data_IF_725815998487
#
_entry.id   IF_725815998487
#
_cell.length_a   1.000
_cell.length_b   1.000
_cell.length_c   1.000
_cell.angle_alpha   90.00
_cell.angle_beta   90.00
_cell.angle_gamma   90.00
#
_symmetry.space_group_name_H-M   'P 1'
#
loop_
_entity.id
_entity.type
_entity.pdbx_description
1 polymer ?
#
# COMPACT_ATOMS: atom_id res chain seq x y z
N UNK A 1 -64.95 42.44 36.47
CA UNK A 1 -64.56 43.62 36.55
C UNK A 1 -64.90 44.81 37.45
N UNK A 2 -64.17 44.66 38.98
CA UNK A 2 -63.96 45.18 40.26
C UNK A 2 -62.86 45.79 40.65
N UNK A 3 -62.97 47.15 41.32
CA UNK A 3 -61.92 47.97 41.80
C UNK A 3 -61.11 47.41 42.80
N UNK A 4 -60.14 48.33 43.13
CA UNK A 4 -59.29 49.44 44.31
C UNK A 4 -58.04 49.53 44.32
N UNK A 5 -58.22 51.07 44.60
CA UNK A 5 -56.62 51.47 45.42
C UNK A 5 -56.31 50.55 46.53
N UNK A 6 -55.18 50.76 47.00
CA UNK A 6 -54.41 51.02 48.29
C UNK A 6 -53.07 51.82 48.10
N UNK A 7 -52.83 52.71 48.87
CA UNK A 7 -51.37 53.19 48.94
C UNK A 7 -50.83 52.68 50.76
N UNK A 8 -49.44 52.12 50.93
CA UNK A 8 -49.01 51.88 52.17
C UNK A 8 -47.82 52.12 51.92
N UNK A 9 -47.16 53.14 52.59
CA UNK A 9 -45.81 53.67 53.35
C UNK A 9 -45.68 52.87 54.39
N UNK A 10 -43.94 52.86 54.50
CA UNK A 10 -42.96 53.56 55.70
C UNK A 10 -42.88 51.82 56.38
N UNK A 11 -41.72 51.30 56.13
CA UNK A 11 -40.45 50.77 57.46
C UNK A 11 -39.94 50.10 56.32
N UNK A 12 -38.47 50.75 56.98
CA UNK A 12 -37.49 50.28 57.61
C UNK A 12 -36.30 51.33 57.76
N UNK A 13 -35.88 52.40 58.12
CA UNK A 13 -34.58 52.96 58.06
C UNK A 13 -34.00 51.74 59.37
N UNK A 14 -32.74 51.69 59.05
CA UNK A 14 -31.57 51.40 60.43
C UNK A 14 -30.40 51.58 59.23
N UNK A 15 -29.04 52.33 60.09
CA UNK A 15 -27.57 52.19 60.16
C UNK A 15 -27.14 51.94 59.18
N UNK A 16 -25.68 52.11 58.33
CA UNK A 16 -24.96 52.97 58.32
C UNK A 16 -23.18 52.66 58.40
N UNK A 17 -22.39 53.21 57.57
CA UNK A 17 -21.30 53.05 57.61
C UNK A 17 -20.99 51.88 56.30
N UNK A 18 -19.74 51.85 55.70
CA UNK A 18 -18.60 52.72 55.72
C UNK A 18 -18.11 52.55 54.04
N UNK A 19 -16.99 53.39 54.11
CA UNK A 19 -16.30 53.42 52.63
C UNK A 19 -15.02 52.35 52.67
N UNK A 20 -14.44 51.71 51.60
CA UNK A 20 -13.30 51.21 51.59
C UNK A 20 -13.25 49.62 51.60
N UNK A 21 -13.37 49.10 50.86
CA UNK A 21 -11.94 49.11 49.57
C UNK A 21 -12.23 48.27 48.15
N UNK A 22 -11.90 49.52 47.33
CA UNK A 22 -11.57 49.33 45.91
C UNK A 22 -10.44 49.08 46.00
N UNK A 23 -9.44 48.05 46.02
CA UNK A 23 -8.56 47.80 45.28
C UNK A 23 -7.82 46.14 44.68
N UNK A 24 -8.37 45.49 45.00
CA UNK A 24 -7.58 44.17 45.24
C UNK A 24 -8.60 42.46 44.12
N UNK A 25 -9.67 43.15 43.49
CA UNK A 25 -10.62 42.42 42.56
C UNK A 25 -10.14 42.51 41.73
N UNK A 26 -9.37 43.92 40.52
CA UNK A 26 -8.97 43.93 39.33
C UNK A 26 -8.21 43.28 38.99
N UNK A 27 -7.15 43.23 39.62
CA UNK A 27 -5.76 42.60 39.71
C UNK A 27 -5.60 40.77 38.90
N UNK A 28 -7.11 40.57 39.55
CA UNK A 28 -7.12 39.26 39.54
C UNK A 28 -8.06 39.02 38.32
N UNK A 29 -8.69 38.86 38.18
CA UNK A 29 -9.65 39.65 36.44
C UNK A 29 -8.95 39.31 35.68
N UNK A 30 -7.80 40.30 35.70
CA UNK A 30 -6.99 40.60 34.72
C UNK A 30 -5.96 39.38 34.55
N UNK A 31 -5.59 38.97 35.15
CA UNK A 31 -4.31 37.64 34.83
C UNK A 31 -5.44 36.60 34.67
N UNK A 32 -6.70 35.61 35.06
CA UNK A 32 -7.62 35.26 34.57
C UNK A 32 -7.60 35.34 33.66
N UNK A 33 -7.95 36.40 32.46
CA UNK A 33 -8.52 36.54 30.92
C UNK A 33 -7.05 36.48 30.02
N UNK A 34 -5.56 36.63 30.94
CA UNK A 34 -4.38 36.14 29.90
C UNK A 34 -4.24 34.76 29.95
N UNK A 35 -4.18 34.14 30.93
CA UNK A 35 -4.46 32.80 31.01
C UNK A 35 -5.02 31.74 30.22
N UNK A 36 -6.39 32.33 30.10
CA UNK A 36 -7.74 31.79 29.19
C UNK A 36 -6.88 31.96 27.88
N UNK A 37 -6.53 32.95 27.52
CA UNK A 37 -6.22 34.00 25.83
C UNK A 37 -4.85 32.84 25.55
N UNK A 38 -4.00 32.81 26.47
CA UNK A 38 -2.71 31.91 26.35
C UNK A 38 -2.71 30.53 25.76
N UNK A 39 -3.85 29.71 26.72
CA UNK A 39 -4.45 28.67 26.31
C UNK A 39 -5.40 28.65 24.83
N UNK A 40 -5.67 29.52 24.61
CA UNK A 40 -6.53 29.22 23.49
C UNK A 40 -5.86 29.66 21.99
N UNK A 41 -4.51 29.71 22.58
CA UNK A 41 -3.70 30.23 21.04
C UNK A 41 -2.66 29.00 21.14
N UNK A 42 -2.52 27.90 21.88
CA UNK A 42 -1.67 26.62 22.22
C UNK A 42 -2.73 25.58 21.63
N UNK A 43 -3.81 25.43 21.37
CA UNK A 43 -4.92 24.73 20.92
C UNK A 43 -5.24 24.66 19.19
N UNK A 44 -4.38 25.70 18.96
CA UNK A 44 -4.74 25.99 17.10
C UNK A 44 -3.17 25.81 16.27
N UNK A 45 -2.29 25.32 17.01
CA UNK A 45 -1.17 24.46 16.06
C UNK A 45 -1.65 23.53 15.49
N UNK A 46 -1.76 23.22 14.06
CA UNK A 46 -2.14 22.14 13.14
C UNK A 46 -1.79 20.78 13.79
N UNK A 47 -2.68 20.49 14.96
CA UNK A 47 -2.50 18.57 14.07
C UNK A 47 -2.94 18.71 13.13
N UNK A 48 -1.50 18.43 11.97
CA UNK A 48 -1.84 17.79 11.10
C UNK A 48 -2.74 16.15 10.88
N UNK A 49 -3.80 16.55 10.10
CA UNK A 49 -4.73 15.23 9.33
C UNK A 49 -4.14 14.13 9.52
N UNK A 50 -4.33 13.35 11.06
CA UNK A 50 -4.12 12.18 11.07
C UNK A 50 -4.13 11.04 9.40
N UNK A 51 -3.79 10.69 9.01
CA UNK A 51 -3.66 10.08 7.49
C UNK A 51 -5.00 8.99 8.22
N UNK A 52 -6.00 9.08 7.44
CA UNK A 52 -7.23 7.93 6.98
C UNK A 52 -6.57 6.88 6.86
N UNK A 53 -6.33 6.52 8.37
CA UNK A 53 -5.54 4.98 8.54
C UNK A 53 -7.00 3.74 8.95
N UNK A 54 -7.40 2.82 7.83
CA UNK A 54 -7.91 1.85 7.89
C UNK A 54 -8.34 0.86 9.49
N UNK A 55 -8.92 1.39 9.82
CA UNK A 55 -9.59 0.59 11.38
C UNK A 55 -9.01 -0.79 11.59
N UNK A 56 -8.77 -1.78 10.52
CA UNK A 56 -8.22 -3.25 10.88
C UNK A 56 -6.65 -2.96 10.40
N UNK A 57 -6.04 -1.79 10.05
CA UNK A 57 -4.61 -1.85 9.98
C UNK A 57 -4.42 -1.43 11.52
N UNK A 58 -4.80 0.16 12.41
CA UNK A 58 -4.75 0.27 13.45
C UNK A 58 -4.77 -0.74 14.78
N UNK A 59 -6.19 -1.84 14.37
CA UNK A 59 -5.83 -2.38 15.53
C UNK A 59 -4.35 -3.50 15.69
N UNK A 60 -3.84 -4.11 14.13
CA UNK A 60 -2.43 -4.50 13.97
C UNK A 60 -1.46 -3.80 14.77
N UNK A 61 -1.08 -2.86 14.50
CA UNK A 61 -0.37 -1.81 15.19
C UNK A 61 -0.56 -1.83 16.42
N UNK A 62 -1.98 -1.85 17.12
CA UNK A 62 -2.02 -1.57 18.60
C UNK A 62 -1.45 -3.35 19.29
N UNK A 63 -1.58 -4.21 18.27
CA UNK A 63 -1.21 -5.48 18.89
C UNK A 63 0.36 -5.69 18.53
N UNK A 64 1.06 -4.80 18.23
CA UNK A 64 2.57 -4.93 17.75
C UNK A 64 3.28 -4.10 19.07
N UNK A 65 2.79 -3.27 19.98
CA UNK A 65 3.23 -2.31 20.26
C UNK A 65 4.04 -2.52 21.40
N UNK A 66 4.65 -3.74 21.92
CA UNK A 66 5.62 -3.76 22.72
C UNK A 66 7.09 -3.48 22.85
N UNK A 67 7.70 -2.63 21.42
CA UNK A 67 8.79 -2.85 20.88
C UNK A 67 8.77 -0.80 21.25
N UNK A 68 9.71 -0.41 21.89
CA UNK A 68 10.39 1.13 21.75
C UNK A 68 11.08 1.07 20.88
N UNK A 69 10.55 2.38 20.25
CA UNK A 69 11.41 3.12 18.35
C UNK A 69 10.20 2.87 17.53
N UNK A 70 9.93 4.16 17.20
CA UNK A 70 9.19 4.07 15.76
C UNK A 70 8.01 3.74 15.81
N UNK A 71 6.41 4.34 16.12
CA UNK A 71 5.56 3.66 15.85
C UNK A 71 6.00 3.39 13.80
N UNK A 72 5.45 1.89 13.76
CA UNK A 72 6.12 1.61 12.07
C UNK A 72 4.99 2.04 11.44
N UNK A 73 5.26 2.98 10.22
CA UNK A 73 3.79 2.82 9.71
C UNK A 73 3.58 1.29 8.60
N UNK A 74 2.30 1.00 9.34
CA UNK A 74 2.10 0.09 9.07
C UNK A 74 1.44 -0.41 7.33
N UNK A 75 1.68 0.65 7.04
CA UNK A 75 2.05 -0.04 5.31
C UNK A 75 2.95 -0.35 4.83
N UNK A 76 4.16 -0.43 5.63
CA UNK A 76 5.63 -0.55 5.57
C UNK A 76 5.34 -2.45 5.38
N UNK A 77 4.53 -3.11 6.45
CA UNK A 77 4.29 -4.52 6.31
C UNK A 77 3.73 -5.47 4.93
N UNK A 78 2.55 -4.13 4.41
CA UNK A 78 1.49 -4.92 3.66
C UNK A 78 3.01 -4.87 2.15
N UNK A 79 2.84 -5.58 1.57
CA UNK A 79 3.16 -6.29 0.02
C UNK A 79 2.42 -5.85 -0.81
N UNK A 80 3.33 -4.40 -1.62
CA UNK A 80 3.07 -4.42 -2.52
C UNK A 80 3.06 -4.51 -4.21
N UNK A 81 2.34 -4.82 -5.17
CA UNK A 81 2.82 -5.08 -6.36
C UNK A 81 2.58 -3.99 -7.48
N UNK A 82 3.00 -3.61 -8.77
CA UNK A 82 2.56 -2.66 -9.45
C UNK A 82 3.33 -3.25 -11.13
N UNK A 83 2.60 -2.40 -11.84
CA UNK A 83 2.72 -2.43 -13.45
C UNK A 83 4.00 -1.91 -13.83
N UNK A 84 4.67 -1.99 -14.64
CA UNK A 84 5.64 -1.01 -15.28
C UNK A 84 4.78 0.34 -16.00
N UNK A 85 5.05 1.35 -16.34
CA UNK A 85 4.48 2.31 -16.83
C UNK A 85 4.36 2.03 -18.28
N UNK A 86 5.97 1.95 -18.89
CA UNK A 86 6.93 1.85 -19.81
C UNK A 86 7.11 0.15 -20.09
N UNK A 87 7.09 -0.40 -21.17
CA UNK A 87 7.03 -1.61 -21.41
C UNK A 87 8.37 -2.04 -22.22
N UNK A 88 8.96 -3.35 -22.15
CA UNK A 88 10.12 -3.33 -22.75
C UNK A 88 10.05 -4.23 -23.78
N UNK A 89 11.06 -4.99 -24.62
CA UNK A 89 11.13 -6.23 -25.51
C UNK A 89 11.64 -7.50 -24.61
N UNK A 90 11.79 -8.08 -25.10
CA UNK A 90 11.61 -9.76 -24.20
C UNK A 90 13.36 -9.53 -23.93
N UNK A 91 14.24 -8.98 -24.40
CA UNK A 91 15.64 -8.57 -23.51
C UNK A 91 15.32 -7.24 -22.63
N UNK A 92 15.63 -8.13 -21.24
CA UNK A 92 15.08 -7.67 -19.75
C UNK A 92 16.35 -6.79 -19.25
N UNK A 93 16.84 -5.72 -19.45
CA UNK A 93 17.70 -4.83 -19.04
C UNK A 93 19.64 -5.29 -19.52
N UNK A 94 20.39 -6.21 -18.78
CA UNK A 94 21.71 -7.07 -19.33
C UNK A 94 21.02 -8.24 -19.78
N UNK A 95 19.69 -8.83 -20.13
CA UNK A 95 19.46 -10.10 -20.57
C UNK A 95 19.09 -10.73 -19.37
N UNK A 96 19.01 -10.66 -18.19
CA UNK A 96 18.65 -11.16 -16.91
C UNK A 96 17.80 -11.30 -15.90
N UNK A 97 17.15 -12.15 -15.29
CA UNK A 97 16.03 -11.92 -13.89
C UNK A 97 16.95 -10.69 -12.98
N UNK A 98 18.20 -9.97 -12.83
CA UNK A 98 18.64 -9.36 -12.65
C UNK A 98 18.19 -7.96 -13.10
N UNK A 99 18.50 -7.77 -14.48
CA UNK A 99 18.41 -6.58 -14.70
C UNK A 99 17.06 -6.59 -15.17
N UNK A 100 15.99 -7.11 -14.96
CA UNK A 100 14.50 -7.05 -15.07
C UNK A 100 14.41 -6.44 -13.69
N UNK A 101 14.56 -7.05 -12.47
CA UNK A 101 14.43 -6.10 -11.05
C UNK A 101 15.48 -5.27 -10.99
N UNK A 102 16.25 -4.79 -11.95
CA UNK A 102 16.80 -3.11 -12.32
C UNK A 102 15.91 -2.29 -12.64
N UNK A 103 15.10 -2.99 -13.74
CA UNK A 103 13.79 -1.92 -14.27
C UNK A 103 12.54 -1.83 -13.22
N UNK A 104 12.35 -2.82 -12.28
CA UNK A 104 11.53 -2.89 -11.34
C UNK A 104 11.81 -1.67 -10.02
N UNK A 105 13.39 -1.93 -9.70
CA UNK A 105 13.99 -0.78 -9.04
C UNK A 105 13.43 0.96 -9.35
N UNK A 106 14.19 0.95 -10.79
CA UNK A 106 14.19 1.99 -11.39
C UNK A 106 12.63 2.47 -11.13
N UNK A 107 11.54 1.70 -11.51
CA UNK A 107 10.67 2.27 -11.40
C UNK A 107 9.89 2.64 -10.65
N UNK A 108 10.08 1.82 -9.47
CA UNK A 108 9.76 1.96 -8.40
C UNK A 108 10.14 3.64 -7.58
N UNK A 109 11.29 3.77 -7.84
CA UNK A 109 11.87 5.47 -7.75
C UNK A 109 11.51 6.13 -8.31
N UNK A 110 10.65 6.15 -9.99
CA UNK A 110 10.35 7.12 -10.32
C UNK A 110 9.25 7.23 -10.65
N UNK A 111 8.40 6.28 -10.45
CA UNK A 111 7.04 6.48 -11.00
C UNK A 111 5.77 5.77 -9.70
N UNK A 112 6.28 5.26 -8.93
CA UNK A 112 5.36 4.73 -7.87
C UNK A 112 6.06 4.55 -6.40
N UNK A 113 6.70 6.31 -6.64
CA UNK A 113 7.92 6.29 -5.25
C UNK A 113 6.82 6.74 -3.92
N UNK A 114 5.46 6.87 -3.77
CA UNK A 114 4.48 6.92 -3.03
C UNK A 114 4.61 5.42 -2.35
N UNK A 115 4.74 4.38 -3.05
CA UNK A 115 4.71 2.83 -2.83
C UNK A 115 5.97 2.55 -1.24
N UNK A 116 5.93 1.83 -0.10
CA UNK A 116 7.04 1.41 0.70
C UNK A 116 7.77 1.41 -0.07
N UNK A 117 8.94 1.22 0.95
CA UNK A 117 10.45 0.97 0.96
C UNK A 117 10.73 1.13 -0.24
N UNK A 118 12.53 0.74 -0.68
CA UNK A 118 13.34 1.14 -1.62
C UNK A 118 12.73 0.80 -2.85
N UNK A 119 13.41 1.28 -3.93
CA UNK A 119 13.44 0.56 -5.44
C UNK A 119 14.09 -1.34 -5.02
N UNK A 120 14.89 -1.36 -4.27
CA UNK A 120 15.94 -2.81 -4.16
C UNK A 120 14.80 -3.72 -3.36
N UNK A 121 13.99 -3.11 -2.85
CA UNK A 121 12.82 -3.75 -2.79
C UNK A 121 12.05 -4.80 -3.15
N UNK A 122 11.91 -4.35 -4.92
CA UNK A 122 10.90 -4.72 -5.60
C UNK A 122 11.49 -5.63 -6.64
N UNK A 123 11.27 -6.30 -7.24
CA UNK A 123 11.62 -7.76 -8.20
C UNK A 123 10.46 -7.99 -9.07
N UNK A 124 10.62 -7.99 -10.61
CA UNK A 124 10.70 -8.37 -11.23
C UNK A 124 9.52 -9.78 -10.94
N UNK A 125 8.26 -9.93 -11.50
CA UNK A 125 7.94 -10.83 -11.41
C UNK A 125 8.02 -11.98 -12.65
N UNK A 126 9.16 -12.78 -13.09
CA UNK A 126 9.29 -13.71 -14.19
C UNK A 126 10.11 -14.48 -13.97
N UNK A 127 10.18 -15.76 -14.58
CA UNK A 127 10.93 -16.89 -14.83
C UNK A 127 11.68 -16.94 -15.49
N UNK A 128 12.73 -17.72 -14.89
CA UNK A 128 14.41 -17.67 -15.47
C UNK A 128 15.09 -19.09 -15.40
N UNK A 129 15.21 -19.88 -16.62
CA UNK A 129 16.15 -21.06 -16.10
C UNK A 129 17.90 -21.29 -16.19
N UNK A 130 18.18 -20.26 -16.45
CA UNK A 130 19.95 -19.94 -16.23
C UNK A 130 19.80 -19.00 -15.41
N UNK A 131 21.41 -18.91 -14.34
CA UNK A 131 21.35 -17.76 -13.39
C UNK A 131 21.60 -17.02 -13.86
N UNK A 132 21.03 -15.78 -12.66
CA UNK A 132 20.11 -16.43 -11.80
C UNK A 132 19.29 -16.57 -11.75
N UNK A 133 18.66 -18.20 -11.32
CA UNK A 133 17.31 -18.89 -11.82
C UNK A 133 16.28 -18.38 -10.76
N UNK A 134 15.66 -18.46 -11.50
CA UNK A 134 14.15 -17.43 -11.15
C UNK A 134 13.31 -18.73 -11.88
N UNK A 135 12.39 -19.06 -10.38
CA UNK A 135 11.23 -19.93 -10.80
C UNK A 135 10.19 -20.36 -9.37
N UNK A 136 8.84 -20.34 -9.56
CA UNK A 136 7.60 -20.46 -9.09
C UNK A 136 8.09 -22.13 -8.63
N UNK A 137 7.65 -22.83 -9.61
CA UNK A 137 7.37 -24.26 -9.40
C UNK A 137 8.40 -24.74 -10.34
N UNK A 138 8.71 -26.27 -9.75
CA UNK A 138 10.12 -26.87 -10.46
C UNK A 138 9.32 -27.57 -11.51
N UNK A 139 8.45 -29.13 -10.89
CA UNK A 139 8.16 -29.87 -11.79
C UNK A 139 6.60 -30.30 -11.76
N UNK A 140 6.52 -29.72 -10.75
CA UNK A 140 4.84 -29.77 -10.02
C UNK A 140 3.64 -28.73 -10.53
N UNK A 141 2.86 -28.90 -11.02
CA UNK A 141 1.63 -27.38 -11.36
C UNK A 141 1.44 -27.47 -10.15
N UNK A 142 1.10 -25.83 -9.81
CA UNK A 142 0.12 -25.61 -8.92
C UNK A 142 0.90 -26.09 -7.74
N UNK A 143 2.25 -25.79 -7.61
CA UNK A 143 3.31 -26.66 -6.22
C UNK A 143 2.85 -26.15 -5.03
N UNK A 144 2.94 -26.61 -4.00
CA UNK A 144 2.31 -26.53 -2.25
C UNK A 144 3.44 -26.24 -1.57
N UNK A 145 4.93 -26.69 -1.82
CA UNK A 145 5.58 -26.33 -1.00
C UNK A 145 6.94 -25.37 -1.56
N UNK A 146 7.49 -24.75 -0.44
CA UNK A 146 8.27 -23.57 -0.76
C UNK A 146 9.81 -24.52 -1.82
N UNK A 147 10.17 -25.42 -0.93
CA UNK A 147 10.85 -26.35 -1.45
C UNK A 147 11.37 -26.28 -2.93
N UNK A 148 9.97 -26.31 -3.71
CA UNK A 148 10.27 -26.34 -5.27
C UNK A 148 10.76 -25.04 -6.01
N UNK A 149 10.98 -23.88 -5.27
CA UNK A 149 11.05 -22.48 -5.75
C UNK A 149 12.11 -22.74 -5.56
N UNK A 150 12.87 -21.33 -6.42
CA UNK A 150 14.52 -21.10 -6.23
C UNK A 150 14.22 -19.43 -6.99
N UNK A 151 14.82 -18.53 -5.81
CA UNK A 151 14.61 -17.13 -5.89
C UNK A 151 13.57 -16.72 -6.71
N UNK A 152 12.31 -16.83 -6.13
CA UNK A 152 11.13 -16.64 -6.35
C UNK A 152 10.60 -15.55 -5.93
N UNK A 153 9.64 -14.56 -6.38
CA UNK A 153 10.05 -13.27 -5.86
C UNK A 153 8.26 -12.84 -5.08
N UNK A 154 7.45 -13.76 -5.21
CA UNK A 154 6.30 -13.99 -3.91
C UNK A 154 6.72 -15.24 -2.58
N UNK A 155 6.29 -14.15 -1.76
CA UNK A 155 6.31 -14.62 -0.89
C UNK A 155 5.19 -16.11 -0.51
N UNK A 156 5.20 -17.28 0.33
CA UNK A 156 4.21 -18.05 1.02
C UNK A 156 3.02 -17.17 1.98
N UNK A 157 2.21 -17.61 1.71
CA UNK A 157 0.73 -17.46 2.73
C UNK A 157 0.95 -15.80 3.07
N UNK A 158 1.05 -15.09 1.89
CA UNK A 158 0.91 -13.55 1.99
C UNK A 158 0.05 -13.04 0.49
N UNK A 159 -0.69 -12.15 1.51
CA UNK A 159 -1.45 -10.91 0.40
C UNK A 159 -1.06 -9.87 0.09
N UNK A 160 -1.34 -9.92 -1.31
CA UNK A 160 -0.35 -8.58 -1.97
C UNK A 160 -1.51 -7.44 -2.09
N UNK A 161 -0.78 -6.55 -2.32
CA UNK A 161 -1.84 -4.97 -2.97
C UNK A 161 -1.39 -4.69 -3.93
N UNK A 162 -2.35 -3.87 -4.35
CA UNK A 162 -2.01 -2.70 -5.58
C UNK A 162 -2.82 -1.45 -4.71
N UNK A 163 -2.40 -0.18 -5.67
CA UNK A 163 -3.27 0.90 -5.46
C UNK A 163 -2.00 2.17 -4.93
N UNK A 164 -2.92 2.75 -3.88
CA UNK A 164 -1.70 3.57 -3.23
C UNK A 164 -1.69 3.22 -1.37
N UNK A 165 -0.70 3.60 -0.73
CA UNK A 165 -0.68 3.37 0.68
C UNK A 165 -1.99 3.81 1.46
N UNK A 166 -2.53 4.70 1.05
CA UNK A 166 -4.05 5.30 1.46
C UNK A 166 -5.11 4.67 1.33
N UNK A 167 -4.82 3.76 -0.38
CA UNK A 167 -6.02 3.07 -0.41
C UNK A 167 -6.03 1.87 -0.98
N UNK A 168 -5.03 0.76 0.20
CA UNK A 168 -4.55 -0.29 -0.44
C UNK A 168 -5.82 -1.48 -1.45
N UNK A 169 -5.53 -2.41 -2.69
CA UNK A 169 -6.68 -2.76 -2.58
C UNK A 169 -5.79 -4.37 -2.80
N UNK A 170 -6.70 -5.49 -2.24
CA UNK A 170 -5.83 -6.98 -2.25
C UNK A 170 -6.33 -7.48 -3.32
N UNK A 171 -5.11 -7.66 -4.23
CA UNK A 171 -5.11 -8.60 -5.37
C UNK A 171 -5.28 -9.81 -5.20
N UNK A 172 -4.65 -10.55 -4.26
CA UNK A 172 -4.60 -12.09 -3.97
C UNK A 172 -3.59 -12.45 -2.57
N UNK A 173 -3.77 -13.67 -2.23
CA UNK A 173 -3.52 -14.33 -1.29
C UNK A 173 -2.56 -15.49 -2.22
N UNK A 174 -1.65 -15.85 -1.74
CA UNK A 174 -0.75 -16.56 -2.15
C UNK A 174 -0.86 -17.93 -1.03
N UNK A 175 -0.30 -19.44 -1.56
CA UNK A 175 -0.49 -20.63 -0.87
C UNK A 175 0.71 -20.64 -0.16
N UNK A 176 1.46 -21.47 0.61
CA UNK A 176 2.23 -22.36 1.05
C UNK A 176 4.03 -22.05 -0.22
N UNK A 177 3.41 -22.23 -0.84
CA UNK A 177 4.45 -22.04 -1.98
C UNK A 177 4.65 -20.57 -2.58
N UNK A 178 3.92 -19.98 -2.18
CA UNK A 178 4.11 -18.70 -2.74
C UNK A 178 3.97 -18.22 -3.77
N UNK A 179 2.64 -19.44 -4.49
CA UNK A 179 1.46 -18.68 -5.75
C UNK A 179 0.06 -18.48 -5.44
N UNK A 180 -0.53 -17.88 -6.70
CA UNK A 180 -1.73 -18.13 -6.59
C UNK A 180 -2.32 -19.13 -7.70
N UNK A 181 -3.38 -19.96 -6.65
CA UNK A 181 -4.30 -21.31 -7.35
C UNK A 181 -4.86 -20.52 -8.01
N UNK A 182 -5.23 -21.46 -9.58
CA UNK A 182 -6.28 -20.90 -10.32
C UNK A 182 -6.94 -22.08 -10.84
N UNK A 183 -8.42 -22.04 -11.05
CA UNK A 183 -9.21 -20.96 -10.96
C UNK A 183 -9.68 -20.54 -9.71
N UNK A 184 -9.47 -21.50 -9.20
CA UNK A 184 -9.79 -21.03 -7.01
C UNK A 184 -8.45 -21.27 -5.99
N UNK A 185 -8.12 -20.18 -5.51
CA UNK A 185 -9.40 -18.81 -5.14
C UNK A 185 -8.93 -17.74 -6.23
N UNK A 186 -7.87 -17.68 -7.17
CA UNK A 186 -7.41 -17.11 -8.47
C UNK A 186 -7.36 -15.10 -7.95
N UNK A 187 -7.81 -14.69 -8.43
CA UNK A 187 -7.31 -13.26 -8.13
C UNK A 187 -8.71 -12.70 -7.57
N UNK A 188 -8.38 -11.76 -6.26
CA UNK A 188 -9.37 -10.78 -6.13
C UNK A 188 -9.94 -10.01 -7.03
N UNK A 189 -9.08 -8.81 -7.27
CA UNK A 189 -9.02 -8.10 -8.37
C UNK A 189 -8.05 -8.32 -9.42
N UNK A 190 -8.29 -7.91 -10.44
CA UNK A 190 -7.34 -7.89 -11.70
C UNK A 190 -5.71 -6.87 -11.13
N UNK A 191 -4.69 -7.52 -11.62
CA UNK A 191 -3.43 -7.01 -11.45
C UNK A 191 -3.75 -5.34 -12.14
N UNK A 192 -4.16 -5.22 -13.33
CA UNK A 192 -4.20 -4.25 -14.00
C UNK A 192 -5.80 -4.06 -14.45
N UNK A 193 -6.54 -2.55 -14.69
CA UNK A 193 -7.97 -2.78 -14.85
C UNK A 193 -7.79 -2.98 -16.79
N UNK A 194 -6.94 -2.58 -17.61
CA UNK A 194 -6.89 -2.62 -18.74
C UNK A 194 -6.66 -3.71 -19.43
N UNK A 195 -7.42 -4.19 -20.56
CA UNK A 195 -7.46 -5.79 -20.99
C UNK A 195 -6.23 -5.79 -22.05
N UNK A 196 -5.41 -4.54 -22.80
CA UNK A 196 -4.68 -4.27 -23.02
C UNK A 196 -3.28 -4.62 -22.76
N UNK A 197 -3.33 -4.03 -21.63
CA UNK A 197 -2.18 -3.77 -20.95
C UNK A 197 -1.36 -5.23 -20.59
N UNK A 198 -0.33 -6.00 -20.93
CA UNK A 198 0.38 -6.65 -20.71
C UNK A 198 1.37 -6.70 -20.29
N UNK A 199 2.20 -8.11 -19.79
CA UNK A 199 3.35 -8.27 -19.19
C UNK A 199 4.35 -9.77 -19.61
N UNK A 200 5.62 -9.40 -18.87
CA UNK A 200 6.57 -10.52 -19.26
C UNK A 200 5.85 -11.57 -17.89
N UNK A 201 6.23 -12.91 -18.13
CA UNK A 201 6.19 -13.82 -16.88
C UNK A 201 7.25 -14.91 -17.31
N UNK A 202 7.32 -15.33 -18.44
CA UNK A 202 8.28 -16.87 -18.46
C UNK A 202 7.36 -17.91 -17.68
N UNK A 203 5.94 -18.20 -17.56
CA UNK A 203 5.11 -18.81 -16.42
C UNK A 203 4.09 -19.45 -17.18
N UNK A 204 3.53 -20.57 -16.98
CA UNK A 204 2.58 -20.92 -17.76
C UNK A 204 1.51 -20.70 -15.88
N UNK A 205 0.15 -20.94 -17.17
CA UNK A 205 -1.03 -20.44 -15.58
C UNK A 205 -0.88 -21.43 -14.12
N UNK A 206 -0.19 -22.89 -14.53
CA UNK A 206 0.03 -23.77 -13.30
C UNK A 206 1.61 -23.40 -12.14
N UNK A 207 2.32 -21.95 -13.26
CA UNK A 207 3.29 -21.96 -12.28
C UNK A 207 4.60 -22.44 -12.58
N UNK A 208 4.70 -22.95 -13.09
CA UNK A 208 5.65 -24.28 -14.01
C UNK A 208 6.34 -23.37 -15.17
N UNK A 209 7.63 -23.39 -15.41
CA UNK A 209 8.31 -22.60 -16.15
C UNK A 209 8.03 -22.56 -17.76
N UNK A 210 7.96 -21.51 -18.27
CA UNK A 210 7.51 -21.80 -19.88
C UNK A 210 8.42 -20.85 -21.12
N UNK A 211 8.57 -20.66 -22.07
CA UNK A 211 9.03 -19.90 -22.78
C UNK A 211 9.66 -18.55 -22.44
N UNK A 212 10.71 -17.80 -22.50
CA UNK A 212 10.59 -16.78 -21.94
C UNK A 212 12.46 -15.83 -22.33
N UNK A 213 11.89 -16.17 -23.55
CA UNK A 213 12.82 -14.97 -24.76
C UNK A 213 14.66 -15.33 -24.59
N UNK A 214 14.83 -16.52 -24.75
CA UNK A 214 15.65 -17.21 -25.08
C UNK A 214 16.25 -16.59 -23.09
N UNK A 215 15.57 -17.31 -22.02
CA UNK A 215 15.94 -16.32 -20.40
C UNK A 215 16.07 -14.59 -20.44
N UNK A 216 15.37 -14.44 -21.17
CA UNK A 216 15.27 -12.40 -21.72
C UNK A 216 16.48 -12.14 -21.73
N UNK A 217 17.23 -12.66 -22.62
CA UNK A 217 18.31 -12.30 -23.20
C UNK A 217 18.25 -11.36 -24.63
N UNK A 218 16.83 -12.18 -25.44
CA UNK A 218 16.63 -12.10 -26.33
C UNK A 218 14.94 -10.99 -26.64
N UNK A 219 15.42 -10.26 -27.63
CA UNK A 219 13.82 -8.44 -28.03
C UNK A 219 14.27 -8.84 -29.40
N UNK A 220 14.13 -9.69 -29.74
CA UNK A 220 13.98 -9.76 -31.51
C UNK A 220 12.65 -10.70 -31.79
N UNK A 221 12.08 -10.38 -33.49
CA UNK A 221 11.45 -11.39 -33.83
C UNK A 221 11.52 -12.84 -34.39
N UNK A 222 10.94 -13.99 -33.84
CA UNK A 222 11.11 -14.98 -34.06
C UNK A 222 11.47 -15.85 -32.97
N UNK A 223 11.83 -15.30 -31.80
CA UNK A 223 11.65 -16.13 -30.28
C UNK A 223 9.93 -15.68 -29.51
N UNK A 224 9.86 -16.44 -28.72
CA UNK A 224 8.67 -16.29 -27.90
C UNK A 224 8.85 -16.13 -26.36
N UNK A 225 7.78 -15.26 -26.07
CA UNK A 225 7.76 -15.36 -24.36
C UNK A 225 6.19 -15.61 -23.53
N UNK A 226 6.22 -16.10 -22.56
CA UNK A 226 4.89 -16.38 -22.12
C UNK A 226 4.12 -15.11 -21.38
N UNK A 227 3.30 -14.75 -21.43
CA UNK A 227 2.94 -12.92 -20.98
C UNK A 227 1.52 -13.31 -20.28
N UNK A 228 1.05 -12.08 -19.24
CA UNK A 228 -0.06 -12.06 -18.93
C UNK A 228 -1.46 -11.19 -19.33
N UNK A 229 -2.31 -10.97 -18.89
CA UNK A 229 -2.92 -10.25 -18.97
C UNK A 229 -3.47 -9.22 -18.25
N UNK A 230 -3.62 -8.05 -18.61
CA UNK A 230 -4.49 -7.12 -17.30
C UNK A 230 -5.79 -7.39 -16.36
N UNK A 231 -6.77 -7.04 -17.16
CA UNK A 231 -7.66 -7.05 -16.67
C UNK A 231 -8.20 -8.69 -16.20
N UNK A 232 -7.60 -9.63 -16.49
CA UNK A 232 -7.84 -11.85 -16.66
C UNK A 232 -8.22 -11.37 -15.02
N UNK A 233 -8.81 -12.01 -14.43
CA UNK A 233 -8.78 -12.85 -12.64
C UNK A 233 -8.54 -13.76 -12.80
N UNK A 234 -7.98 -14.83 -13.53
CA UNK A 234 -7.68 -15.99 -13.73
C UNK A 234 -6.24 -16.02 -13.96
N UNK A 235 -5.83 -17.86 -14.34
CA UNK A 235 -4.72 -18.14 -15.03
C UNK A 235 -4.23 -17.12 -16.31
N UNK A 236 -4.85 -16.85 -17.26
CA UNK A 236 -4.89 -15.70 -17.91
C UNK A 236 -4.02 -14.46 -17.46
N UNK A 237 -3.96 -13.93 -16.41
CA UNK A 237 -3.25 -12.98 -15.92
C UNK A 237 -2.08 -12.87 -15.44
N UNK A 238 -1.34 -14.36 -15.74
CA UNK A 238 -0.30 -15.01 -15.54
C UNK A 238 0.68 -15.56 -16.69
N UNK A 239 -0.18 -15.98 -17.56
CA UNK A 239 0.33 -17.18 -18.59
C UNK A 239 -1.33 -16.87 -19.63
N UNK A 240 -1.10 -15.92 -20.64
CA UNK A 240 -2.32 -16.21 -21.96
C UNK A 240 -2.31 -17.52 -22.38
N UNK A 241 -2.88 -17.83 -23.10
CA UNK A 241 -3.23 -19.36 -24.17
C UNK A 241 -2.18 -19.53 -25.34
N UNK A 242 -1.40 -18.63 -25.33
CA UNK A 242 -0.20 -18.49 -26.73
C UNK A 242 0.41 -17.83 -26.21
N UNK A 243 1.86 -18.11 -26.83
CA UNK A 243 3.11 -17.34 -27.06
C UNK A 243 3.20 -15.96 -27.62
N UNK A 244 3.86 -15.30 -27.16
CA UNK A 244 4.20 -13.66 -28.42
C UNK A 244 5.58 -13.62 -28.23
N UNK A 245 5.51 -13.20 -29.81
CA UNK A 245 6.80 -12.40 -30.31
C UNK A 245 7.99 -11.93 -28.74
N UNK A 246 8.96 -11.60 -28.99
CA UNK A 246 9.97 -10.89 -28.28
C UNK A 246 10.26 -9.79 -27.99
N UNK A 247 10.36 -9.15 -29.76
CA UNK A 247 10.13 -7.86 -30.36
C UNK A 247 8.92 -7.17 -29.80
N UNK A 248 8.06 -7.31 -29.28
CA UNK A 248 7.14 -6.86 -28.54
C UNK A 248 7.18 -6.07 -27.10
N UNK A 249 6.97 -5.13 -27.58
CA UNK A 249 6.89 -4.17 -25.84
C UNK A 249 5.94 -5.02 -24.91
N UNK A 250 6.36 -5.18 -24.13
CA UNK A 250 5.14 -5.67 -22.55
C UNK A 250 5.96 -5.20 -21.08
N UNK A 251 5.06 -4.64 -20.48
CA UNK A 251 5.74 -4.37 -19.07
C UNK A 251 5.45 -5.34 -18.46
N UNK A 252 6.36 -5.59 -17.33
CA UNK A 252 6.83 -6.11 -15.89
C UNK A 252 5.69 -6.03 -14.88
N UNK A 253 5.77 -6.94 -14.14
CA UNK A 253 4.76 -6.81 -12.71
C UNK A 253 6.14 -7.11 -11.80
N UNK A 254 6.00 -5.75 -10.60
CA UNK A 254 7.07 -5.30 -10.03
C UNK A 254 6.40 -5.84 -8.40
N UNK A 255 7.37 -7.11 -7.73
CA UNK A 255 6.85 -7.32 -7.12
C UNK A 255 7.90 -6.52 -5.21
N UNK A 256 7.02 -6.57 -4.66
CA UNK A 256 7.92 -6.41 -2.75
C UNK A 256 8.23 -7.45 -2.03
N UNK A 257 9.49 -7.51 -1.88
CA UNK A 257 10.04 -8.46 -1.26
C UNK A 257 9.47 -8.54 -0.09
#
# INVERSE_FOLDING_TARGET
>A
MIFKEVDFLKRIRSIGNRKSTVSNSAKHIQKISYYFLVCVFFLTRCSSPFPDLNPNLLLLALLGSNKTEQTPDPNLELKYIFVTVAGTTGQLGAGTVAGADTLCANEKNSNFVSLPGTGTDYKAMIASNVAPVRRACNATPNCTNRVENTNWVLLPDQDYYKGTVAAPVKVFTTNSAGIVVFPAPGLLTSIDSNAATTWWTGVEADWTSSVNCLNWTDGTVGNDGQFGVGNALGGTSIAAAFTLDCGMSRKLVCVRQ
#
